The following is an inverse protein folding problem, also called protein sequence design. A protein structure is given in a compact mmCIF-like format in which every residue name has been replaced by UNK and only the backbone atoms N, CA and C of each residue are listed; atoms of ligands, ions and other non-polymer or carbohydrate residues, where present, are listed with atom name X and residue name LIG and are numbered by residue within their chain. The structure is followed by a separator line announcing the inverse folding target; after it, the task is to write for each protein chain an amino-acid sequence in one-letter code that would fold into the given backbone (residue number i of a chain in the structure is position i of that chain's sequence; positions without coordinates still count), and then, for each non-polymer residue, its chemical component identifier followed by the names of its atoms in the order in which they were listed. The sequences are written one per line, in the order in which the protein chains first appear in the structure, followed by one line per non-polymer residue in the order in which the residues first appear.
data_IF_301631087596
#
_entry.id   IF_301631087596
#
_cell.length_a   1.000
_cell.length_b   1.000
_cell.length_c   1.000
_cell.angle_alpha   90.00
_cell.angle_beta   90.00
_cell.angle_gamma   90.00
#
_symmetry.space_group_name_H-M   'P 1'
#
loop_
_entity.id
_entity.type
_entity.pdbx_description
1 polymer ?
#
# COMPACT_ATOMS: atom_id res chain seq x y z
N UNK A 1 -17.80 5.43 9.83
CA UNK A 1 -17.12 6.43 9.80
C UNK A 1 -17.88 7.55 9.22
N UNK A 2 -17.75 8.44 10.40
CA UNK A 2 -18.62 9.94 10.09
C UNK A 2 -17.59 11.02 8.86
N UNK A 3 -18.49 11.34 8.60
CA UNK A 3 -18.06 12.75 7.32
C UNK A 3 -16.66 13.32 7.54
N UNK A 4 -16.44 14.18 9.67
CA UNK A 4 -15.18 14.41 10.45
C UNK A 4 -14.23 13.61 9.91
N UNK A 5 -14.42 12.36 10.53
CA UNK A 5 -13.39 11.26 10.49
C UNK A 5 -12.68 11.50 9.23
N UNK A 6 -13.70 10.71 8.53
CA UNK A 6 -12.94 10.97 6.66
C UNK A 6 -12.46 11.92 6.19
N UNK A 7 -12.97 13.10 6.71
CA UNK A 7 -12.15 14.01 6.18
C UNK A 7 -10.70 14.77 6.28
N UNK A 8 -10.79 14.46 7.86
CA UNK A 8 -9.33 14.70 8.49
C UNK A 8 -8.42 13.14 7.94
N UNK A 9 -8.62 11.88 8.22
CA UNK A 9 -8.29 11.03 7.24
C UNK A 9 -7.69 10.90 5.85
N UNK A 10 -8.24 11.98 5.44
CA UNK A 10 -7.90 12.53 3.62
C UNK A 10 -6.84 13.21 3.58
N UNK A 11 -6.91 14.31 4.70
CA UNK A 11 -5.92 15.48 4.82
C UNK A 11 -4.45 14.74 5.84
N UNK A 12 -4.52 13.98 6.79
CA UNK A 12 -3.79 14.04 7.30
C UNK A 12 -3.22 12.02 7.60
N UNK A 13 -4.02 11.10 6.96
CA UNK A 13 -3.75 9.78 6.59
C UNK A 13 -2.84 9.83 6.18
N UNK A 14 -2.06 8.54 5.52
CA UNK A 14 -1.01 8.26 5.40
C UNK A 14 -1.78 7.81 3.83
N UNK A 15 -1.56 7.87 2.80
CA UNK A 15 -1.04 7.17 1.36
C UNK A 15 -0.10 6.13 1.20
N UNK A 16 -0.56 4.79 0.78
CA UNK A 16 0.47 4.18 0.22
C UNK A 16 -0.10 3.69 -1.02
N UNK A 17 0.76 4.08 -2.27
CA UNK A 17 0.89 4.62 -3.88
C UNK A 17 1.56 3.22 -4.22
N UNK A 18 0.98 2.75 -5.39
CA UNK A 18 1.04 1.72 -5.84
C UNK A 18 0.88 1.93 -7.34
N UNK A 19 1.76 2.21 -7.94
CA UNK A 19 1.61 3.10 -9.52
C UNK A 19 1.93 2.11 -10.35
N UNK A 20 2.89 1.01 -10.46
CA UNK A 20 3.27 0.20 -11.37
C UNK A 20 3.00 -1.50 -10.76
N UNK A 21 1.99 -1.47 -10.09
CA UNK A 21 1.74 -3.24 -9.71
C UNK A 21 1.31 -4.19 -10.99
N UNK A 22 1.31 -5.53 -10.64
CA UNK A 22 0.99 -6.38 -11.68
C UNK A 22 -0.59 -6.55 -11.32
N UNK A 23 -1.31 -6.31 -12.29
CA UNK A 23 -2.80 -6.47 -12.26
C UNK A 23 -2.74 -7.69 -10.92
N UNK A 24 -4.20 -7.82 -10.05
CA UNK A 24 -4.26 -9.14 -9.39
C UNK A 24 -3.63 -9.34 -8.56
N UNK A 25 -3.06 -8.29 -8.22
CA UNK A 25 -1.67 -8.42 -6.85
C UNK A 25 -2.49 -8.23 -5.51
N UNK A 26 -2.52 -9.30 -4.66
CA UNK A 26 -2.63 -8.89 -3.16
C UNK A 26 -2.12 -7.75 -2.49
N UNK A 27 -2.86 -7.20 -2.09
CA UNK A 27 -2.15 -6.03 -1.04
C UNK A 27 -3.45 -6.03 0.30
N UNK A 28 -2.44 -6.11 1.27
CA UNK A 28 -3.06 -5.99 2.83
C UNK A 28 -2.50 -5.04 3.65
N UNK A 29 -3.50 -4.52 4.64
CA UNK A 29 -3.30 -3.56 5.68
C UNK A 29 -4.13 -4.21 6.49
N UNK A 30 -3.05 -4.59 7.95
CA UNK A 30 -3.06 -5.01 8.97
C UNK A 30 -3.89 -6.47 8.79
N UNK A 31 -5.12 -6.51 9.25
CA UNK A 31 -6.20 -7.50 9.19
C UNK A 31 -7.08 -7.22 7.65
N UNK A 32 -6.98 -6.44 6.88
CA UNK A 32 -7.87 -6.11 5.64
C UNK A 32 -6.96 -6.34 4.27
N UNK A 33 -7.39 -7.25 3.63
CA UNK A 33 -7.09 -7.93 2.40
C UNK A 33 -8.28 -7.37 1.07
N UNK A 34 -7.05 -7.24 0.02
CA UNK A 34 -7.45 -6.84 -1.31
C UNK A 34 -7.15 -7.02 -2.49
N UNK A 35 -7.45 -7.24 -3.64
CA UNK A 35 -7.03 -7.52 -4.54
C UNK A 35 -7.21 -6.24 -5.46
N UNK A 36 -5.72 -6.04 -6.32
CA UNK A 36 -5.70 -4.93 -7.30
C UNK A 36 -6.53 -5.01 -8.13
N UNK A 37 -7.02 -4.08 -9.07
CA UNK A 37 -7.98 -4.05 -10.48
C UNK A 37 -7.14 -3.15 -11.50
N UNK A 38 -7.70 -2.93 -12.77
CA UNK A 38 -6.40 -2.36 -13.47
C UNK A 38 -6.53 -0.95 -13.31
N UNK A 39 -7.07 -0.02 -12.71
CA UNK A 39 -6.64 1.19 -12.41
C UNK A 39 -6.74 1.17 -10.98
N UNK A 40 -6.27 0.56 -10.40
CA UNK A 40 -5.93 1.06 -8.80
C UNK A 40 -4.91 1.37 -8.92
N UNK A 41 -4.52 2.24 -7.89
CA UNK A 41 -3.11 3.09 -7.63
C UNK A 41 -2.60 3.28 -6.08
N UNK A 42 -3.40 2.26 -5.39
CA UNK A 42 -3.17 2.85 -3.68
C UNK A 42 -4.03 2.65 -3.05
N UNK A 43 -3.71 2.53 -1.45
CA UNK A 43 -4.70 3.07 -0.53
C UNK A 43 -4.63 4.28 -0.06
N UNK A 44 -5.53 4.58 0.37
CA UNK A 44 -5.59 6.07 0.69
C UNK A 44 -6.26 6.19 2.50
N UNK A 45 -6.43 7.33 3.25
CA UNK A 45 -6.41 7.23 4.99
C UNK A 45 -6.72 6.14 5.68
N UNK A 46 -5.32 5.60 5.22
CA UNK A 46 -4.43 4.99 6.68
C UNK A 46 -4.50 5.88 7.53
N UNK A 47 -5.08 5.46 8.72
CA UNK A 47 -4.63 5.95 9.73
C UNK A 47 -3.19 6.27 10.53
N UNK A 48 -2.40 7.35 10.96
CA UNK A 48 -1.40 7.71 11.68
C UNK A 48 -0.82 6.41 12.79
N UNK A 49 0.44 5.67 12.30
CA UNK A 49 0.43 5.27 13.34
C UNK A 49 1.44 3.79 12.72
N UNK A 50 1.67 3.40 13.34
CA UNK A 50 2.55 1.66 13.20
C UNK A 50 1.67 0.88 12.41
N UNK A 51 1.74 0.49 11.47
CA UNK A 51 0.71 -0.58 10.01
C UNK A 51 1.13 -1.61 9.12
N UNK A 52 1.25 -2.95 9.77
CA UNK A 52 1.41 -3.75 9.10
C UNK A 52 1.20 -3.44 7.73
N UNK A 53 2.20 -3.57 6.49
CA UNK A 53 1.56 -3.97 5.31
C UNK A 53 1.46 -4.70 4.65
N UNK A 54 1.67 -5.82 3.65
CA UNK A 54 1.51 -7.12 3.13
C UNK A 54 0.82 -7.06 1.37
N UNK A 55 2.10 -7.36 0.89
CA UNK A 55 1.22 -7.80 -0.18
C UNK A 55 2.05 -9.50 -1.46
N UNK A 56 1.24 -9.87 -2.16
CA UNK A 56 1.84 -10.99 -2.98
C UNK A 56 1.40 -10.71 -4.67
N UNK A 57 2.07 -10.60 -5.32
CA UNK A 57 2.00 -9.97 -6.73
C UNK A 57 1.65 -11.48 -7.19
N UNK A 58 0.24 -11.33 -8.59
CA UNK A 58 0.43 -12.33 -9.08
C UNK A 58 0.64 -12.43 -10.67
N UNK A 59 1.14 -13.36 -11.20
CA UNK A 59 1.07 -13.95 -12.50
C UNK A 59 -0.26 -12.73 -13.50
N UNK A 60 -0.11 -12.69 -14.80
CA UNK A 60 -0.94 -11.99 -15.69
C UNK A 60 -1.99 -12.19 -15.61
N UNK A 61 -2.44 -13.67 -15.38
CA UNK A 61 -3.63 -14.48 -15.12
C UNK A 61 -4.80 -14.45 -13.51
N UNK A 62 -3.75 -13.72 -12.51
CA UNK A 62 -4.44 -13.63 -11.36
C UNK A 62 -4.54 -15.25 -11.13
N UNK A 63 -4.10 -16.15 -11.30
CA UNK A 63 -3.49 -17.44 -10.83
C UNK A 63 -2.80 -18.48 -9.42
N UNK A 64 -1.27 -17.77 -10.05
CA UNK A 64 -0.11 -18.13 -9.15
C UNK A 64 0.41 -16.35 -8.45
N UNK A 65 0.95 -16.53 -7.60
CA UNK A 65 1.41 -15.61 -6.38
C UNK A 65 2.52 -16.14 -6.29
N UNK A 66 3.01 -14.91 -5.92
CA UNK A 66 4.53 -14.88 -4.83
C UNK A 66 4.49 -14.82 -3.65
N UNK A 67 5.57 -15.42 -2.65
CA UNK A 67 5.94 -15.48 -1.57
C UNK A 67 5.13 -14.09 -1.20
N UNK A 68 4.45 -14.06 0.28
CA UNK A 68 4.13 -12.77 0.74
C UNK A 68 5.09 -12.34 1.71
N UNK A 69 4.89 -10.91 0.97
CA UNK A 69 6.31 -10.12 2.09
C UNK A 69 5.05 -8.99 2.38
N UNK A 70 5.83 -8.57 3.53
CA UNK A 70 5.30 -7.89 4.44
C UNK A 70 6.46 -7.47 5.39
N UNK A 71 5.95 -5.85 5.44
CA UNK A 71 6.83 -4.91 6.54
C UNK A 71 5.98 -4.38 7.42
N UNK A 72 6.36 -3.84 8.64
CA UNK A 72 5.99 -2.26 9.14
C UNK A 72 6.06 -1.35 8.77
N UNK A 73 5.32 0.06 8.50
CA UNK A 73 5.79 1.33 8.31
C UNK A 73 5.29 1.76 8.57
N UNK A 74 5.58 3.43 9.73
CA UNK A 74 4.99 4.50 10.56
C UNK A 74 4.82 5.24 9.18
N UNK A 75 3.38 5.05 9.07
CA UNK A 75 1.99 6.42 8.15
C UNK A 75 2.11 7.86 8.78
N UNK A 76 3.64 7.94 9.35
CA UNK A 76 4.11 9.32 8.99
C UNK A 76 5.10 9.74 8.19
N UNK A 77 5.66 9.07 7.28
CA UNK A 77 6.72 8.94 6.66
C UNK A 77 6.47 8.18 4.97
N UNK A 78 7.07 9.09 4.40
CA UNK A 78 6.50 8.89 2.58
C UNK A 78 7.77 7.62 2.07
N UNK A 79 6.86 6.42 1.11
CA UNK A 79 7.51 5.64 0.92
C UNK A 79 7.25 5.54 -0.39
N UNK A 80 8.52 4.66 -1.04
CA UNK A 80 8.21 4.49 -3.02
C UNK A 80 8.86 2.81 -3.05
N UNK A 81 8.07 2.44 -4.27
CA UNK A 81 8.45 1.21 -4.66
C UNK A 81 9.32 1.73 -5.90
N UNK A 82 10.37 0.31 -5.39
CA UNK A 82 11.71 0.58 -5.63
C UNK A 82 11.62 -1.18 -7.16
N UNK A 83 11.70 -0.92 -8.43
CA UNK A 83 11.30 -1.87 -9.30
C UNK A 83 12.27 -3.06 -8.99
N UNK A 84 13.61 -2.55 -9.10
CA UNK A 84 14.73 -3.67 -9.32
C UNK A 84 15.26 -4.82 -7.88
N UNK A 85 14.84 -3.88 -6.38
CA UNK A 85 15.04 -4.64 -5.60
C UNK A 85 13.50 -5.21 -4.76
N UNK A 86 12.26 -4.93 -6.02
CA UNK A 86 10.85 -5.46 -5.78
C UNK A 86 10.40 -5.27 -4.27
N UNK A 87 10.34 -3.76 -3.44
CA UNK A 87 10.42 -3.61 -2.30
C UNK A 87 10.42 -1.79 -2.02
N UNK A 88 9.03 -1.50 -0.77
CA UNK A 88 9.48 -0.42 -0.60
C UNK A 88 10.45 0.31 -0.08
N UNK A 89 10.80 1.37 -0.09
CA UNK A 89 11.87 1.85 0.40
C UNK A 89 11.17 3.35 1.24
N UNK A 90 11.82 4.25 2.38
CA UNK A 90 11.57 5.53 2.78
C UNK A 90 11.78 6.56 2.30
N UNK A 91 11.50 7.32 1.38
CA UNK A 91 11.50 8.78 1.14
C UNK A 91 12.24 9.41 1.98
N UNK A 92 13.23 10.07 2.21
CA UNK A 92 13.82 11.34 2.90
C UNK A 92 12.38 12.47 2.49
N UNK A 93 12.11 13.34 3.70
CA UNK A 93 11.21 14.58 3.57
C UNK A 93 12.04 15.96 2.89
N UNK A 94 13.24 15.42 2.85
CA UNK A 94 13.98 16.61 1.88
C UNK A 94 14.02 17.00 0.47
N UNK A 95 13.01 16.37 -0.30
CA UNK A 95 13.09 17.06 -1.71
C UNK A 95 11.18 17.28 -1.50
#
# INVERSE_FOLDING_TARGET
MDLETALELVKHGATLLLLDDPQHTLIGVNTQMYYSGPNFKGVKMIPPGIHFLYYSSSNREGIEFSPVIGFFVDAKASQKWDQKEERFVKLSDDE
#
